data_IF_743713410692
#
_entry.id   IF_743713410692
#
_cell.length_a   1.000
_cell.length_b   1.000
_cell.length_c   1.000
_cell.angle_alpha   90.00
_cell.angle_beta   90.00
_cell.angle_gamma   90.00
#
_symmetry.space_group_name_H-M   'P 1'
#
loop_
_entity.id
_entity.type
_entity.pdbx_description
1 polymer ?
#
# COMPACT_ATOMS: atom_id res chain seq x y z
N UNK A 1 23.97 -18.92 24.27
CA UNK A 1 23.40 -19.61 23.29
C UNK A 1 22.60 -18.43 22.71
N UNK A 2 23.43 -16.83 21.68
CA UNK A 2 22.53 -16.56 21.28
C UNK A 2 21.53 -17.16 19.83
N UNK A 3 20.51 -17.71 20.29
CA UNK A 3 19.73 -17.97 19.21
C UNK A 3 18.92 -17.02 18.70
N UNK A 4 19.90 -16.47 17.25
CA UNK A 4 19.37 -15.13 16.14
C UNK A 4 17.84 -15.17 15.95
N UNK A 5 17.70 -14.07 16.98
CA UNK A 5 15.71 -13.54 16.13
C UNK A 5 15.71 -12.39 14.94
N UNK A 6 16.30 -13.52 14.39
CA UNK A 6 16.14 -12.43 12.82
C UNK A 6 14.78 -12.94 12.25
N UNK A 7 13.39 -13.62 12.94
CA UNK A 7 12.49 -13.82 13.08
C UNK A 7 11.66 -12.51 13.61
N UNK A 8 12.20 -11.29 12.66
CA UNK A 8 11.98 -9.68 13.03
C UNK A 8 10.09 -9.91 12.28
N UNK A 9 10.08 -9.42 13.79
CA UNK A 9 8.14 -8.44 13.73
C UNK A 9 8.21 -7.89 11.94
N UNK A 10 6.61 -7.82 11.46
CA UNK A 10 6.72 -6.35 9.74
C UNK A 10 7.41 -5.64 10.61
N UNK A 11 7.51 -4.97 11.36
CA UNK A 11 7.76 -3.08 11.93
C UNK A 11 9.08 -2.92 11.19
N UNK A 12 10.13 -4.32 11.83
CA UNK A 12 11.59 -4.31 11.43
C UNK A 12 12.14 -4.29 9.78
N UNK A 13 11.08 -5.15 8.91
CA UNK A 13 11.08 -4.94 7.87
C UNK A 13 10.29 -3.58 7.04
N UNK A 14 9.15 -3.07 8.29
CA UNK A 14 9.04 -1.54 7.21
C UNK A 14 9.94 -0.39 7.43
N UNK A 15 10.73 -0.65 8.26
CA UNK A 15 11.91 0.59 9.14
C UNK A 15 12.86 0.10 7.58
N UNK A 16 13.44 -1.00 7.37
CA UNK A 16 14.67 -1.05 6.48
C UNK A 16 14.33 -0.74 5.09
N UNK A 17 12.93 -0.87 4.85
CA UNK A 17 12.64 -0.26 3.68
C UNK A 17 12.09 0.93 3.60
N UNK A 18 11.73 1.50 4.58
CA UNK A 18 11.55 3.31 4.73
C UNK A 18 13.36 3.55 4.12
N UNK A 19 13.93 2.81 4.75
CA UNK A 19 15.72 3.50 4.93
C UNK A 19 16.36 2.82 3.87
N UNK A 20 15.78 1.93 3.27
CA UNK A 20 16.56 1.46 2.03
C UNK A 20 16.17 1.91 0.67
N UNK A 21 14.90 1.27 0.64
CA UNK A 21 13.65 1.63 -1.00
C UNK A 21 13.24 2.73 -1.04
N UNK A 22 12.50 3.17 0.29
CA UNK A 22 11.50 4.55 0.05
C UNK A 22 12.92 5.90 -0.23
N UNK A 23 13.93 5.67 0.92
CA UNK A 23 14.50 6.54 0.95
C UNK A 23 15.27 7.49 -0.77
N UNK A 24 15.76 6.11 -1.23
CA UNK A 24 16.31 6.59 -2.64
C UNK A 24 14.90 6.48 -3.63
N UNK A 25 13.73 6.12 -3.67
CA UNK A 25 12.98 6.49 -4.50
C UNK A 25 12.02 7.47 -3.93
N UNK A 26 11.87 7.90 -3.30
CA UNK A 26 11.71 9.61 -3.02
C UNK A 26 12.07 10.74 -2.43
N UNK A 27 13.58 10.10 -2.68
CA UNK A 27 14.97 11.25 -3.12
C UNK A 27 14.76 12.40 -4.05
N UNK A 28 14.04 13.45 -4.13
CA UNK A 28 13.66 14.24 -5.10
C UNK A 28 12.47 14.25 -5.69
N UNK A 29 11.77 13.68 -4.98
CA UNK A 29 10.56 13.37 -5.24
C UNK A 29 9.46 14.76 -5.67
N UNK A 30 9.66 15.33 -5.08
CA UNK A 30 8.88 16.74 -5.07
C UNK A 30 9.37 17.74 -6.94
N UNK A 31 10.40 16.70 -7.54
CA UNK A 31 10.80 17.60 -8.72
C UNK A 31 9.92 16.56 -9.76
N UNK A 32 9.87 15.29 -9.80
CA UNK A 32 9.46 14.14 -10.56
C UNK A 32 7.91 13.41 -10.22
N UNK A 33 7.37 14.50 -9.30
CA UNK A 33 6.28 13.85 -8.60
C UNK A 33 4.81 13.92 -10.05
N UNK A 34 4.83 15.04 -11.12
CA UNK A 34 4.00 14.76 -12.27
C UNK A 34 4.86 14.20 -13.49
N UNK A 35 5.90 13.27 -12.94
CA UNK A 35 6.78 13.02 -14.55
C UNK A 35 5.75 11.79 -14.75
N UNK A 36 5.57 11.21 -16.11
CA UNK A 36 5.33 10.23 -16.54
C UNK A 36 5.43 8.99 -16.50
N UNK A 37 6.95 8.90 -15.95
CA UNK A 37 7.51 7.78 -15.51
C UNK A 37 7.15 6.96 -14.19
N UNK A 38 6.64 8.06 -13.78
CA UNK A 38 6.38 7.72 -11.90
C UNK A 38 5.68 6.15 -12.01
N UNK A 39 4.67 5.90 -12.57
CA UNK A 39 4.11 4.27 -12.76
C UNK A 39 5.50 2.98 -12.58
N UNK A 40 6.67 3.63 -13.06
CA UNK A 40 7.85 2.35 -13.46
C UNK A 40 8.28 2.24 -11.65
N UNK A 41 8.33 3.18 -11.21
CA UNK A 41 8.73 3.48 -9.73
C UNK A 41 8.09 2.47 -8.91
N UNK A 42 6.43 2.96 -8.87
CA UNK A 42 4.85 2.76 -8.72
C UNK A 42 5.49 1.31 -8.46
N UNK A 43 5.66 0.76 -9.71
CA UNK A 43 5.93 -0.99 -9.41
C UNK A 43 6.65 -1.57 -8.50
N UNK A 44 7.90 -1.11 -8.53
CA UNK A 44 9.04 -1.41 -7.82
C UNK A 44 8.57 -1.08 -6.36
N UNK A 45 7.91 0.02 -5.75
CA UNK A 45 7.43 -0.06 -4.46
C UNK A 45 6.37 -0.92 -4.19
N UNK A 46 5.53 -1.67 -5.17
CA UNK A 46 4.16 -2.21 -4.83
C UNK A 46 4.88 -3.59 -4.96
N UNK A 47 5.91 -4.03 -5.80
CA UNK A 47 6.88 -5.19 -5.53
C UNK A 47 7.21 -5.25 -3.86
N UNK A 48 8.01 -4.30 -3.32
CA UNK A 48 8.77 -4.22 -1.83
C UNK A 48 7.57 -4.50 -1.29
N UNK A 49 6.17 -3.51 -1.26
CA UNK A 49 5.58 -4.09 -0.29
C UNK A 49 4.64 -4.88 -0.26
N UNK A 50 4.45 -5.70 -1.09
CA UNK A 50 4.24 -7.29 -1.45
C UNK A 50 4.94 -8.11 -0.71
N UNK A 51 6.38 -8.53 -0.87
CA UNK A 51 7.36 -9.08 0.19
C UNK A 51 7.19 -8.74 1.33
N UNK A 52 6.86 -7.43 1.87
CA UNK A 52 6.93 -7.11 3.39
C UNK A 52 5.75 -7.71 4.08
N UNK A 53 4.74 -7.42 2.97
CA UNK A 53 2.84 -8.07 3.64
C UNK A 53 2.62 -9.19 3.57
N UNK A 54 3.96 -10.30 2.58
CA UNK A 54 3.22 -11.45 2.61
C UNK A 54 2.22 -11.80 1.30
N UNK A 55 2.17 -10.90 0.37
CA UNK A 55 0.85 -11.18 -0.17
C UNK A 55 1.33 -11.39 -1.63
N UNK A 56 0.34 -11.66 -2.52
CA UNK A 56 0.76 -12.50 -4.07
C UNK A 56 0.16 -11.48 -5.01
N UNK A 57 1.09 -11.26 -6.07
CA UNK A 57 1.17 -10.76 -7.34
C UNK A 57 -0.59 -10.32 -7.57
N UNK A 58 -1.90 -11.27 -7.15
CA UNK A 58 -3.20 -11.07 -7.65
C UNK A 58 -3.57 -10.21 -6.43
N UNK A 59 -2.70 -9.58 -5.45
CA UNK A 59 -3.40 -9.01 -4.54
C UNK A 59 -3.76 -7.53 -5.18
N UNK A 60 -5.09 -6.29 -4.71
CA UNK A 60 -5.01 -5.06 -5.05
C UNK A 60 -3.74 -4.06 -4.47
N UNK A 61 -3.63 -3.09 -5.24
CA UNK A 61 -2.82 -2.22 -5.41
C UNK A 61 -3.10 -1.85 -3.87
N UNK A 62 -4.27 -1.37 -3.98
CA UNK A 62 -5.19 -0.34 -2.77
C UNK A 62 -4.66 -1.10 -1.19
N UNK A 63 -5.03 -1.94 -1.29
CA UNK A 63 -4.40 -3.25 -0.07
C UNK A 63 -3.26 -2.83 0.50
N UNK A 64 -1.61 -2.53 -0.23
CA UNK A 64 0.00 -2.76 0.18
C UNK A 64 -0.17 -1.71 0.69
N UNK A 65 -0.48 -0.47 0.56
CA UNK A 65 -0.17 0.82 1.37
C UNK A 65 -0.60 0.03 3.18
N UNK A 66 -2.33 -0.17 3.12
CA UNK A 66 -2.62 -0.02 4.00
C UNK A 66 -1.91 -1.97 5.40
N UNK A 67 -1.62 -2.88 4.38
CA UNK A 67 -1.33 -3.96 4.95
C UNK A 67 0.23 -3.06 5.83
N UNK A 68 0.68 -2.71 5.11
CA UNK A 68 2.30 -2.03 5.38
C UNK A 68 2.20 -0.71 6.51
N UNK A 69 0.86 -0.40 6.69
CA UNK A 69 1.16 1.03 7.23
C UNK A 69 1.96 2.48 6.75
N UNK A 70 1.86 2.17 5.08
CA UNK A 70 2.34 3.94 4.73
C UNK A 70 1.42 3.87 3.56
N UNK A 71 0.97 5.36 3.74
CA UNK A 71 0.58 6.06 2.31
C UNK A 71 0.80 5.29 0.95
N UNK A 72 -0.09 5.79 0.57
CA UNK A 72 0.50 5.19 -1.32
C UNK A 72 1.28 6.30 -1.63
N UNK A 73 2.22 5.62 -2.75
CA UNK A 73 3.52 6.47 -3.26
C UNK A 73 3.23 8.02 -3.79
N UNK A 74 2.00 8.20 -4.67
CA UNK A 74 1.03 8.95 -5.03
C UNK A 74 1.04 10.39 -3.70
N UNK A 75 0.48 9.94 -2.83
CA UNK A 75 0.14 10.93 -1.75
C UNK A 75 1.73 11.45 -1.04
N UNK A 76 2.44 10.72 -1.26
CA UNK A 76 3.76 10.60 -0.68
C UNK A 76 4.30 11.39 -1.54
N UNK A 77 4.28 11.41 -2.41
CA UNK A 77 5.14 12.28 -3.52
C UNK A 77 4.77 14.18 -3.51
N UNK A 78 3.19 14.10 -3.70
CA UNK A 78 2.59 15.29 -2.92
C UNK A 78 3.06 15.85 -1.93
N UNK A 79 2.83 15.12 -1.02
CA UNK A 79 3.14 15.62 0.46
C UNK A 79 4.32 16.08 0.27
N UNK A 80 5.48 15.66 -0.19
CA UNK A 80 6.98 15.86 -0.25
C UNK A 80 6.61 17.35 -1.12
N UNK A 81 6.27 17.42 -2.13
CA UNK A 81 5.78 18.84 -3.15
C UNK A 81 5.20 19.88 -1.85
N UNK A 82 4.05 19.37 -1.31
CA UNK A 82 3.91 20.05 -0.42
C UNK A 82 4.63 21.14 0.87
N UNK A 83 5.39 20.30 1.53
CA UNK A 83 6.15 20.86 2.50
C UNK A 83 7.71 21.53 2.15
N UNK A 84 8.08 20.86 0.66
CA UNK A 84 8.78 21.85 0.36
C UNK A 84 8.41 23.73 -0.26
N UNK A 85 7.08 23.33 -0.44
CA UNK A 85 6.71 24.73 -0.99
C UNK A 85 6.53 25.68 0.30
N UNK A 86 5.91 25.09 1.21
CA UNK A 86 5.74 25.66 2.40
C UNK A 86 6.86 26.08 3.22
N UNK A 87 7.76 24.92 3.00
CA UNK A 87 8.84 25.37 4.15
C UNK A 87 10.07 26.69 2.96
N UNK A 88 9.45 26.53 1.45
CA UNK A 88 10.08 27.97 0.80
C UNK A 88 9.57 29.16 1.04
N UNK A 89 7.95 29.19 0.89
CA UNK A 89 7.51 30.19 1.84
C UNK A 89 8.03 31.26 2.86
N UNK A 90 8.40 29.97 4.03
CA UNK A 90 9.07 30.20 5.00
C UNK A 90 10.15 31.07 5.23
N UNK A 91 10.77 30.84 4.36
CA UNK A 91 12.48 31.41 3.75
C UNK A 91 11.94 32.75 2.78
N UNK A 92 11.86 33.79 3.27
CA UNK A 92 12.10 35.19 1.73
C UNK A 92 12.23 35.21 1.01
N UNK A 93 13.93 34.33 1.16
CA UNK A 93 15.14 34.82 0.04
C UNK A 93 15.10 33.52 -0.78
N UNK A 94 14.25 32.77 -0.33
CA UNK A 94 14.12 31.31 -1.76
C UNK A 94 13.72 31.56 -3.32
N UNK A 95 14.48 31.33 -3.92
CA UNK A 95 14.35 31.65 -5.44
C UNK A 95 13.37 30.62 -5.68
N UNK A 96 13.11 29.30 -4.96
CA UNK A 96 11.96 28.62 -5.29
C UNK A 96 10.29 29.83 -5.26
N UNK A 97 10.65 30.76 -4.45
CA UNK A 97 9.17 30.79 -4.07
C UNK A 97 9.46 32.50 -4.87
N UNK A 98 10.85 32.62 -5.66
CA UNK A 98 10.44 34.17 -6.77
C UNK A 98 10.09 33.21 -8.33
N UNK A 99 10.63 32.12 -8.11
CA UNK A 99 9.85 31.57 -9.62
C UNK A 99 8.75 30.78 -9.59
N UNK A 100 7.91 30.71 -8.21
CA UNK A 100 6.46 31.03 -7.89
C UNK A 100 5.48 31.86 -8.01
N UNK A 101 5.77 33.26 -7.92
CA UNK A 101 5.24 34.50 -8.24
C UNK A 101 5.53 34.83 -9.89
N UNK A 102 6.39 34.53 -10.58
CA UNK A 102 6.62 35.06 -11.98
C UNK A 102 6.09 33.46 -12.49
N UNK A 103 5.55 33.22 -13.11
CA UNK A 103 4.66 32.07 -13.19
C UNK A 103 4.77 32.53 -15.31
N UNK A 104 5.53 31.44 -15.54
CA UNK A 104 5.64 31.12 -17.42
C UNK A 104 4.22 30.97 -17.79
N UNK A 105 3.63 31.85 -19.34
CA UNK A 105 2.65 31.11 -19.73
C UNK A 105 2.48 29.30 -19.87
N UNK A 106 1.60 28.66 -19.67
CA UNK A 106 1.76 27.64 -20.29
C UNK A 106 1.78 27.44 -21.56
N UNK A 107 2.85 26.83 -22.30
CA UNK A 107 3.27 26.45 -23.61
C UNK A 107 2.23 25.44 -24.01
N UNK A 108 2.12 24.27 -23.52
CA UNK A 108 1.21 22.97 -23.75
C UNK A 108 0.15 22.66 -23.01
N UNK A 109 -0.68 21.94 -23.59
CA UNK A 109 -1.98 21.67 -22.50
C UNK A 109 -1.59 20.01 -21.66
N UNK A 110 -0.78 19.51 -22.45
CA UNK A 110 -0.12 18.50 -22.14
C UNK A 110 0.68 18.87 -20.75
N UNK A 111 1.64 19.66 -20.93
CA UNK A 111 2.48 19.62 -19.75
C UNK A 111 1.69 19.91 -18.11
N UNK A 112 2.21 19.20 -17.40
CA UNK A 112 1.68 19.06 -16.08
C UNK A 112 2.84 19.33 -14.77
N UNK A 113 2.96 21.04 -15.35
CA UNK A 113 4.39 22.29 -14.65
C UNK A 113 4.10 21.60 -13.11
N UNK A 114 4.95 21.75 -12.28
CA UNK A 114 4.85 21.12 -10.79
C UNK A 114 4.63 22.53 -9.88
N UNK A 115 4.47 23.59 -10.05
CA UNK A 115 4.25 24.84 -9.87
C UNK A 115 2.30 24.92 -9.97
N UNK A 116 2.19 24.82 -10.87
CA UNK A 116 0.32 24.25 -11.14
C UNK A 116 -0.29 23.70 -9.68
N UNK A 117 0.69 22.31 -9.97
CA UNK A 117 0.71 20.88 -8.76
C UNK A 117 0.38 21.23 -7.00
N UNK A 118 1.39 22.25 -7.21
CA UNK A 118 1.92 22.96 -5.85
C UNK A 118 0.57 24.17 -5.57
N UNK A 119 0.26 24.40 -6.25
CA UNK A 119 -1.18 26.10 -5.93
C UNK A 119 -2.39 25.27 -6.22
N UNK A 120 -2.49 23.96 -6.40
CA UNK A 120 -3.27 23.34 -6.25
C UNK A 120 -3.57 22.67 -5.49
N UNK A 121 -2.42 22.12 -4.47
CA UNK A 121 -2.46 21.58 -2.92
C UNK A 121 -2.57 21.94 -2.20
N UNK A 122 -2.27 23.72 -2.31
CA UNK A 122 -1.92 24.72 -0.89
C UNK A 122 -3.15 25.24 -0.88
N UNK A 123 -3.93 25.30 -2.04
CA UNK A 123 -5.13 25.83 -2.19
C UNK A 123 -6.33 24.83 -1.71
N UNK A 124 -6.25 23.47 -1.93
CA UNK A 124 -7.28 22.73 -0.96
C UNK A 124 -7.15 21.68 -0.21
N UNK A 125 -5.83 22.97 0.85
CA UNK A 125 -5.08 22.46 2.12
C UNK A 125 -5.38 20.81 2.07
N UNK A 126 -4.22 20.37 1.14
CA UNK A 126 -3.84 19.20 0.80
C UNK A 126 -3.29 18.03 2.02
N UNK A 127 -4.39 17.22 2.67
CA UNK A 127 -3.85 16.41 3.84
C UNK A 127 -3.49 15.03 3.70
N UNK A 128 -2.32 14.19 3.48
CA UNK A 128 -2.12 13.36 3.28
C UNK A 128 -3.37 12.04 3.81
N UNK A 129 -3.01 12.15 5.23
CA UNK A 129 -4.20 11.05 5.67
C UNK A 129 -6.13 11.33 5.51
N UNK A 130 -6.05 12.27 5.64
CA UNK A 130 -7.58 12.77 4.85
C UNK A 130 -7.61 12.08 3.17
N UNK A 131 -7.16 12.76 2.60
CA UNK A 131 -6.72 12.00 1.23
C UNK A 131 -6.85 10.51 1.38
N UNK A 132 -6.18 10.02 1.92
CA UNK A 132 -5.73 8.32 1.90
C UNK A 132 -7.05 7.58 2.33
N UNK A 133 -7.26 7.96 2.99
CA UNK A 133 -9.04 7.82 4.02
C UNK A 133 -9.94 8.20 2.89
N UNK A 134 -10.09 9.16 2.31
CA UNK A 134 -10.75 9.21 1.21
C UNK A 134 -11.13 8.30 -0.17
N UNK A 135 -10.04 8.03 -0.68
CA UNK A 135 -9.37 7.24 -1.28
C UNK A 135 -9.43 5.52 -0.76
N UNK A 136 -9.02 5.38 0.11
CA UNK A 136 -9.93 3.97 1.02
C UNK A 136 -11.14 4.36 0.94
N UNK A 137 -12.20 4.71 1.44
CA UNK A 137 -13.57 5.16 1.70
C UNK A 137 -13.98 5.17 0.50
N UNK A 138 -13.85 5.35 -0.89
CA UNK A 138 -14.34 5.74 -1.79
C UNK A 138 -15.18 4.29 -2.14
N UNK A 139 -16.68 4.40 -2.48
CA UNK A 139 -17.73 3.34 -3.06
C UNK A 139 -17.46 3.19 -4.26
N UNK A 140 -16.91 3.69 -5.11
CA UNK A 140 -16.93 3.61 -6.66
C UNK A 140 -15.93 2.68 -6.45
N UNK A 141 -14.53 1.97 -5.87
CA UNK A 141 -13.17 1.42 -5.84
C UNK A 141 -13.93 0.04 -4.93
N UNK A 142 -14.41 -1.15 -6.11
CA UNK A 142 -14.41 -2.25 -5.49
C UNK A 142 -13.54 -3.40 -4.94
N UNK A 143 -13.16 -3.10 -3.62
CA UNK A 143 -12.25 -3.44 -2.97
C UNK A 143 -12.48 -4.80 -1.97
N UNK A 144 -12.08 -6.28 -2.27
CA UNK A 144 -12.46 -6.40 -1.46
C UNK A 144 -12.18 -6.63 -0.02
N UNK A 145 -13.05 -7.47 0.67
CA UNK A 145 -12.91 -7.16 2.22
C UNK A 145 -12.24 -5.84 2.97
N UNK A 146 -12.48 -4.43 2.29
CA UNK A 146 -12.32 -3.14 2.57
C UNK A 146 -12.46 -2.98 3.64
N UNK A 147 -13.72 -3.46 4.28
CA UNK A 147 -14.94 -2.98 5.43
C UNK A 147 -14.23 -3.54 6.74
N UNK A 148 -13.01 -4.29 6.37
CA UNK A 148 -11.80 -4.92 7.65
C UNK A 148 -11.35 -4.01 8.43
N UNK A 149 -10.83 -2.77 7.15
CA UNK A 149 -10.09 -1.60 7.87
C UNK A 149 -10.55 -0.78 7.73
N UNK A 150 -11.06 0.17 8.49
CA UNK A 150 -11.92 1.61 9.00
C UNK A 150 -11.40 2.79 8.40
N UNK A 151 -9.96 2.59 9.36
CA UNK A 151 -8.52 3.58 8.87
C UNK A 151 -7.80 3.42 8.41
N UNK A 152 -7.06 3.39 6.83
CA UNK A 152 -6.28 3.18 6.65
C UNK A 152 -4.59 3.68 7.42
N UNK A 153 -5.05 4.96 8.31
CA UNK A 153 -4.02 5.32 8.41
C UNK A 153 -3.27 4.36 10.01
N UNK A 154 -4.01 3.80 10.45
CA UNK A 154 -3.88 3.07 12.02
C UNK A 154 -3.09 2.01 11.67
N UNK A 155 -3.16 1.71 10.58
CA UNK A 155 -2.35 0.16 9.99
C UNK A 155 -3.25 -0.75 10.72
N UNK A 156 -3.18 -2.41 10.20
CA UNK A 156 -3.64 -3.23 10.77
C UNK A 156 -3.11 -4.31 11.91
N UNK A 157 -4.11 -4.58 12.61
CA UNK A 157 -3.80 -5.07 13.67
C UNK A 157 -2.77 -6.63 13.25
N UNK A 158 -2.15 -6.94 14.17
CA UNK A 158 -1.24 -8.61 13.72
C UNK A 158 0.01 -8.28 12.93
N UNK A 159 -0.01 -6.93 12.70
CA UNK A 159 1.92 -6.75 12.35
C UNK A 159 2.77 -7.10 13.37
N UNK A 160 2.77 -7.33 14.66
CA UNK A 160 3.80 -7.51 15.62
C UNK A 160 3.60 -9.48 15.51
N UNK A 161 2.94 -10.24 14.64
CA UNK A 161 3.07 -11.34 14.36
C UNK A 161 4.52 -12.01 13.73
N UNK A 162 4.72 -13.09 14.32
CA UNK A 162 5.78 -14.14 13.03
C UNK A 162 5.53 -13.69 11.39
N UNK A 163 6.07 -13.72 10.89
CA UNK A 163 6.21 -13.24 9.39
C UNK A 163 5.29 -14.27 8.32
N UNK A 164 5.62 -15.61 9.40
CA UNK A 164 4.52 -16.47 8.07
C UNK A 164 3.24 -16.40 8.53
N UNK A 165 2.78 -16.28 9.81
CA UNK A 165 1.40 -16.09 10.02
C UNK A 165 0.72 -14.76 9.48
N UNK A 166 1.71 -13.42 9.63
CA UNK A 166 1.33 -12.24 9.12
C UNK A 166 1.37 -12.24 7.51
N UNK A 167 2.01 -12.95 6.69
CA UNK A 167 1.88 -13.54 5.40
C UNK A 167 0.65 -14.04 5.01
N UNK A 168 0.50 -14.99 6.24
CA UNK A 168 -0.74 -15.79 5.95
C UNK A 168 -2.22 -14.97 6.12
N UNK A 169 -2.85 -14.16 7.08
CA UNK A 169 -3.06 -13.37 7.95
C UNK A 169 -4.02 -12.05 6.71
N UNK A 170 -2.43 -11.53 6.26
CA UNK A 170 -2.58 -10.74 5.18
C UNK A 170 -3.55 -10.98 3.86
N UNK A 171 -3.18 -12.40 3.17
CA UNK A 171 -3.48 -13.40 2.11
C UNK A 171 -5.42 -13.42 2.31
N UNK A 172 -5.36 -13.83 4.00
CA UNK A 172 -6.69 -14.23 4.24
C UNK A 172 -7.58 -12.81 3.84
N UNK A 173 -7.24 -11.60 4.55
CA UNK A 173 -8.06 -10.21 4.61
C UNK A 173 -8.01 -9.89 3.04
N UNK A 174 -6.95 -10.24 1.81
CA UNK A 174 -7.00 -9.80 0.84
C UNK A 174 -8.11 -10.45 0.05
N UNK A 175 -8.14 -11.37 0.53
CA UNK A 175 -9.04 -12.69 -0.73
C UNK A 175 -8.47 -13.60 -1.65
N UNK A 176 -6.95 -13.04 -1.58
CA UNK A 176 -5.74 -13.78 -2.40
C UNK A 176 -4.45 -14.18 -1.84
N UNK A 177 -4.56 -15.57 -1.88
CA UNK A 177 -2.91 -16.18 -1.48
C UNK A 177 -3.02 -17.36 -2.22
N UNK A 178 -1.77 -18.40 -1.43
CA UNK A 178 -1.56 -19.79 -2.17
C UNK A 178 -2.46 -20.65 -1.98
N UNK A 179 -3.69 -20.49 -2.47
CA UNK A 179 -4.94 -21.27 -2.40
C UNK A 179 -4.87 -22.79 -3.78
N UNK A 180 -5.30 -23.58 -3.48
CA UNK A 180 -5.06 -24.79 -4.79
C UNK A 180 -6.02 -24.30 -6.03
N UNK A 181 -6.82 -23.36 -5.86
CA UNK A 181 -7.06 -22.40 -7.03
C UNK A 181 -6.68 -21.58 -7.72
N UNK A 182 -5.75 -20.86 -6.47
CA UNK A 182 -4.71 -19.98 -7.50
C UNK A 182 -3.38 -20.28 -8.13
N UNK A 183 -3.36 -21.62 -7.53
CA UNK A 183 -1.78 -22.62 -7.54
C UNK A 183 -1.76 -23.10 -8.60
N UNK A 184 -3.39 -23.82 -9.20
CA UNK A 184 -3.56 -24.25 -10.58
C UNK A 184 -3.72 -23.44 -11.46
N UNK A 185 -4.25 -22.07 -11.31
CA UNK A 185 -4.03 -21.42 -12.27
C UNK A 185 -2.59 -20.23 -12.45
N UNK A 186 -2.18 -20.84 -11.80
CA UNK A 186 -0.65 -20.26 -12.10
C UNK A 186 0.32 -21.84 -12.76
N UNK A 187 -0.20 -22.72 -13.02
CA UNK A 187 0.24 -24.15 -13.17
C UNK A 187 1.12 -24.65 -12.25
N UNK A 188 1.33 -24.28 -11.44
CA UNK A 188 2.06 -24.62 -9.83
C UNK A 188 1.77 -26.37 -9.28
N UNK A 189 0.16 -26.14 -9.20
CA UNK A 189 -0.39 -27.66 -9.38
C UNK A 189 -1.26 -28.36 -10.23
N UNK A 190 -1.34 -29.04 -10.19
CA UNK A 190 -2.25 -30.32 -11.24
C UNK A 190 -3.81 -30.18 -11.09
N UNK A 191 -4.48 -29.44 -9.95
CA UNK A 191 -5.62 -29.55 -9.63
C UNK A 191 -6.24 -28.16 -8.66
N UNK A 192 -7.43 -27.61 -9.02
CA UNK A 192 -8.02 -26.40 -7.99
C UNK A 192 -8.82 -27.01 -6.71
N UNK A 193 -8.85 -28.58 -6.50
CA UNK A 193 -9.72 -29.15 -5.57
C UNK A 193 -9.28 -28.78 -3.84
N UNK A 194 -10.00 -28.81 -3.23
CA UNK A 194 -9.79 -28.85 -1.77
C UNK A 194 -9.67 -30.36 -1.16
N UNK A 195 -8.91 -30.46 -0.05
CA UNK A 195 -9.43 -31.79 0.48
C UNK A 195 -10.56 -32.09 1.16
N UNK A 196 -11.17 -31.21 1.44
CA UNK A 196 -12.74 -31.57 1.54
C UNK A 196 -13.55 -31.97 0.46
N UNK A 197 -13.30 -32.29 -0.47
CA UNK A 197 -13.86 -32.69 -2.30
C UNK A 197 -14.68 -31.68 -2.57
N UNK A 198 -14.34 -30.60 -2.22
CA UNK A 198 -15.03 -29.15 -3.00
C UNK A 198 -14.09 -29.02 -3.90
N UNK A 199 -14.41 -28.81 -5.58
CA UNK A 199 -13.73 -28.58 -6.39
C UNK A 199 -12.49 -27.46 -6.59
N UNK A 200 -13.31 -26.60 -6.49
CA UNK A 200 -12.50 -24.73 -5.97
C UNK A 200 -12.00 -24.93 -4.34
N UNK A 201 -10.94 -25.00 -4.27
CA UNK A 201 -10.10 -24.30 -3.06
C UNK A 201 -9.88 -22.83 -3.11
N UNK A 202 -10.97 -22.02 -2.66
CA UNK A 202 -10.61 -20.20 -2.87
C UNK A 202 -10.73 -20.42 -1.50
N UNK A 203 -9.89 -18.69 -1.39
CA UNK A 203 -9.98 -18.28 0.17
C UNK A 203 -11.10 -17.93 0.46
N UNK A 204 -12.26 -17.50 -0.18
CA UNK A 204 -13.53 -17.31 -0.15
C UNK A 204 -14.41 -18.99 0.69
N UNK A 205 -14.22 -19.97 0.06
CA UNK A 205 -14.28 -21.64 0.37
C UNK A 205 -13.79 -21.65 1.70
N UNK A 206 -12.20 -21.70 1.86
CA UNK A 206 -11.48 -21.90 3.40
C UNK A 206 -12.09 -21.39 4.25
N UNK A 207 -13.14 -19.92 4.35
CA UNK A 207 -13.07 -18.77 5.10
C UNK A 207 -14.63 -19.11 5.37
N UNK A 208 -14.97 -19.44 4.69
CA UNK A 208 -17.08 -19.92 4.75
C UNK A 208 -17.39 -21.24 4.93
N UNK A 209 -16.38 -22.13 3.78
CA UNK A 209 -17.63 -23.45 3.82
C UNK A 209 -16.56 -24.56 3.81
N UNK A 210 -15.32 -24.78 3.74
CA UNK A 210 -14.32 -25.43 4.60
C UNK A 210 -14.78 -26.25 5.66
N UNK A 211 -15.25 -27.44 5.11
CA UNK A 211 -15.18 -28.39 6.34
C UNK A 211 -14.16 -29.00 7.73
N UNK A 212 -12.93 -28.72 6.43
CA UNK A 212 -11.35 -28.28 7.70
C UNK A 212 -10.78 -27.18 7.63
N UNK A 213 -11.33 -26.31 7.56
CA UNK A 213 -10.18 -25.14 7.59
C UNK A 213 -11.32 -23.75 7.93
N UNK A 214 -12.75 -24.10 7.95
CA UNK A 214 -13.27 -22.95 8.33
C UNK A 214 -13.50 -22.42 10.03
N UNK A 215 -12.87 -21.20 9.71
CA UNK A 215 -13.22 -20.53 11.14
C UNK A 215 -14.39 -19.88 11.53
N UNK A 216 -15.00 -20.35 12.81
CA UNK A 216 -16.20 -20.47 13.51
C UNK A 216 -16.57 -18.86 13.57
N UNK A 217 -15.69 -18.27 13.55
CA UNK A 217 -15.69 -16.47 13.88
C UNK A 217 -15.39 -15.60 12.60
N UNK A 218 -15.26 -16.06 11.30
CA UNK A 218 -15.06 -15.85 9.90
C UNK A 218 -13.81 -14.80 10.15
N UNK A 219 -14.08 -14.20 8.50
CA UNK A 219 -12.76 -13.17 8.58
C UNK A 219 -12.75 -12.08 9.50
N UNK A 220 -13.70 -11.40 10.32
CA UNK A 220 -13.50 -10.85 10.94
C UNK A 220 -12.97 -10.92 12.41
N UNK A 221 -13.47 -12.11 12.48
CA UNK A 221 -12.50 -13.06 13.93
C UNK A 221 -11.09 -13.22 13.58
N UNK A 222 -10.89 -13.79 12.37
CA UNK A 222 -9.07 -13.81 12.77
C UNK A 222 -8.90 -12.38 12.24
N UNK A 223 -9.22 -11.35 11.94
CA UNK A 223 -9.26 -10.26 11.43
C UNK A 223 -8.23 -9.60 13.02
N UNK A 224 -8.93 -9.90 14.05
CA UNK A 224 -9.07 -9.15 14.88
C UNK A 224 -7.63 -9.87 15.68
N UNK A 225 -7.24 -11.19 15.22
CA UNK A 225 -6.03 -11.94 15.75
C UNK A 225 -5.02 -11.26 16.37
N UNK A 226 -4.24 -11.44 17.90
CA UNK A 226 -3.19 -10.72 18.31
C UNK A 226 -2.54 -11.75 18.66
N UNK A 227 -1.43 -10.84 18.50
CA UNK A 227 0.17 -12.36 19.14
C UNK A 227 -0.25 -12.77 20.72
#
# INVERSE_FOLDING_TARGET
>A
MIVNKWHRAAFSLISLILALTYSAAEYGAQVWCNSAHVKKIDTQLHSVMRVISGTVKSTLLQWLPVLINIAPPDLRRKQKLNNNIKKAGDRRNSLLVEKLEDIPTLRLKSRKPLWKTAKDLIRSGFETKKRWFDEWTNPTISIKNKNLVLDPNQGVVGMGLPRHEWSVLNRLRTGHGRCADMMFKWRLQGSSACNCSNDRQTINHILKECQLRKFHQGIKGIHVITP
#
